data_IF_152022229551
#
_entry.id   IF_152022229551
#
_cell.length_a   1.000
_cell.length_b   1.000
_cell.length_c   1.000
_cell.angle_alpha   90.00
_cell.angle_beta   90.00
_cell.angle_gamma   90.00
#
_symmetry.space_group_name_H-M   'P 1'
#
loop_
_entity.id
_entity.type
_entity.pdbx_description
1 polymer ?
#
# COMPACT_ATOMS: atom_id res chain seq x y z
N UNK A 1 -47.14 53.35 -23.34
CA UNK A 1 -46.23 52.32 -23.45
C UNK A 1 -46.58 51.70 -22.19
N UNK A 2 -47.06 51.64 -21.37
CA UNK A 2 -47.62 51.11 -19.93
C UNK A 2 -48.57 49.64 -19.97
N UNK A 3 -49.37 49.52 -21.24
CA UNK A 3 -50.08 48.28 -21.23
C UNK A 3 -49.59 47.02 -21.49
N UNK A 4 -48.16 47.61 -22.35
CA UNK A 4 -47.36 46.02 -22.48
C UNK A 4 -46.75 45.13 -21.56
N UNK A 5 -46.09 45.98 -20.43
CA UNK A 5 -45.69 45.68 -19.20
C UNK A 5 -46.80 44.91 -18.50
N UNK A 6 -47.61 45.08 -18.75
CA UNK A 6 -48.70 44.11 -17.29
C UNK A 6 -49.31 42.71 -18.34
N UNK A 7 -49.36 42.67 -19.52
CA UNK A 7 -49.88 41.76 -19.76
C UNK A 7 -48.81 40.34 -20.05
N UNK A 8 -47.12 40.75 -19.97
CA UNK A 8 -46.03 39.63 -19.88
C UNK A 8 -46.06 39.15 -18.69
N UNK A 9 -45.84 39.89 -17.69
CA UNK A 9 -46.06 39.87 -15.97
C UNK A 9 -46.65 38.60 -15.63
N UNK A 10 -47.90 37.60 -16.37
CA UNK A 10 -48.01 36.66 -15.72
C UNK A 10 -47.44 36.03 -16.54
N UNK A 11 -47.13 35.84 -17.77
CA UNK A 11 -46.38 34.79 -18.85
C UNK A 11 -44.67 34.75 -17.98
N UNK A 12 -44.12 35.50 -17.50
CA UNK A 12 -42.97 35.59 -16.63
C UNK A 12 -42.99 34.90 -15.70
N UNK A 13 -44.06 35.02 -14.87
CA UNK A 13 -44.73 34.45 -13.75
C UNK A 13 -44.66 32.97 -14.16
N UNK A 14 -45.88 32.15 -15.27
CA UNK A 14 -45.55 31.14 -15.22
C UNK A 14 -44.55 30.64 -15.34
N UNK A 15 -43.87 31.26 -16.33
CA UNK A 15 -42.04 30.44 -16.80
C UNK A 15 -40.93 30.09 -15.86
N UNK A 16 -41.47 31.22 -14.79
CA UNK A 16 -40.55 31.45 -13.18
C UNK A 16 -41.28 29.92 -12.87
N UNK A 17 -42.39 29.70 -12.33
CA UNK A 17 -43.59 28.51 -12.09
C UNK A 17 -42.87 27.38 -12.68
N UNK A 18 -42.44 27.36 -13.89
CA UNK A 18 -42.53 26.04 -14.60
C UNK A 18 -41.05 25.60 -14.71
N UNK A 19 -40.15 26.75 -14.45
CA UNK A 19 -38.79 26.24 -14.05
C UNK A 19 -38.53 25.85 -13.08
N UNK A 20 -39.45 26.51 -11.71
CA UNK A 20 -39.29 25.87 -10.36
C UNK A 20 -39.84 24.48 -10.42
N UNK A 21 -40.80 24.26 -10.94
CA UNK A 21 -40.65 22.73 -10.90
C UNK A 21 -40.58 21.72 -11.67
N UNK A 22 -39.40 22.37 -12.77
CA UNK A 22 -38.29 21.68 -12.99
C UNK A 22 -37.01 21.06 -12.45
N UNK A 23 -37.23 22.44 -11.17
CA UNK A 23 -35.30 22.57 -10.58
C UNK A 23 -35.40 20.98 -9.24
N UNK A 24 -36.84 20.20 -9.28
CA UNK A 24 -36.92 19.84 -8.43
C UNK A 24 -36.21 18.40 -7.75
N UNK A 25 -35.54 17.83 -9.16
CA UNK A 25 -34.76 16.87 -8.73
C UNK A 25 -33.14 17.00 -8.85
N UNK A 26 -32.57 16.97 -8.30
CA UNK A 26 -30.93 16.82 -8.02
C UNK A 26 -31.25 16.37 -7.11
N UNK A 27 -31.13 14.56 -7.73
CA UNK A 27 -30.61 13.59 -6.36
C UNK A 27 -29.47 13.38 -7.08
N UNK A 28 -28.13 13.61 -6.52
CA UNK A 28 -27.29 13.38 -6.49
C UNK A 28 -27.01 11.49 -5.80
N UNK A 29 -26.60 10.67 -7.13
CA UNK A 29 -27.23 8.71 -6.86
C UNK A 29 -25.47 8.88 -5.87
N UNK A 30 -26.22 8.41 -4.74
CA UNK A 30 -25.48 7.94 -3.64
C UNK A 30 -24.48 6.88 -4.08
N UNK A 31 -23.43 6.41 -4.06
CA UNK A 31 -21.94 5.37 -4.42
C UNK A 31 -22.50 4.44 -3.67
N UNK A 32 -23.57 3.34 -3.76
CA UNK A 32 -23.87 2.01 -2.31
C UNK A 32 -22.52 1.17 -2.64
N UNK A 33 -21.47 1.81 -2.87
CA UNK A 33 -20.07 0.59 -2.59
C UNK A 33 -19.32 1.37 -1.40
N UNK A 34 -18.51 0.55 -0.78
CA UNK A 34 -17.76 0.26 -0.09
C UNK A 34 -16.87 -0.81 0.49
N UNK A 35 -15.73 -0.55 1.71
CA UNK A 35 -14.77 -1.50 1.74
C UNK A 35 -16.06 -2.62 2.49
N UNK A 36 -15.83 -4.14 2.46
CA UNK A 36 -16.50 -5.14 3.51
C UNK A 36 -15.65 -5.51 4.01
N UNK A 37 -15.52 -5.40 5.38
CA UNK A 37 -14.41 -6.09 6.40
C UNK A 37 -13.13 -4.98 6.33
N UNK A 38 -12.14 -5.68 7.13
CA UNK A 38 -10.95 -5.17 7.03
C UNK A 38 -10.04 -5.28 5.83
N UNK A 39 -9.07 -4.90 5.15
CA UNK A 39 -7.99 -5.19 4.22
C UNK A 39 -7.58 -6.33 4.19
N UNK A 40 -6.93 -7.16 3.48
CA UNK A 40 -6.13 -8.53 3.82
C UNK A 40 -4.68 -7.82 3.48
N UNK A 41 -3.63 -8.10 4.08
CA UNK A 41 -1.99 -7.22 3.98
C UNK A 41 -1.25 -8.11 3.65
N UNK A 42 -0.12 -8.49 3.07
CA UNK A 42 0.78 -9.08 3.20
C UNK A 42 2.29 -7.82 3.04
N UNK A 43 2.91 -8.16 3.84
CA UNK A 43 4.40 -7.75 4.28
C UNK A 43 5.35 -8.33 3.63
N UNK A 44 5.52 -8.16 2.07
CA UNK A 44 6.73 -9.13 1.35
C UNK A 44 8.23 -8.10 1.71
N UNK A 45 9.19 -8.28 1.48
CA UNK A 45 10.47 -8.02 1.49
C UNK A 45 10.76 -6.86 0.78
N UNK A 46 10.13 -6.78 -0.14
CA UNK A 46 10.47 -5.69 -1.07
C UNK A 46 9.17 -4.93 -1.49
N UNK A 47 7.87 -5.39 -1.52
CA UNK A 47 6.33 -4.77 -1.65
C UNK A 47 5.92 -4.60 -0.69
N UNK A 48 4.75 -3.85 -0.15
CA UNK A 48 3.80 -3.72 0.38
C UNK A 48 2.33 -4.46 -0.35
N UNK A 49 1.67 -5.96 -0.31
CA UNK A 49 0.31 -5.71 -0.93
C UNK A 49 -1.10 -5.34 0.07
N UNK A 50 -1.75 -5.14 -0.54
CA UNK A 50 -3.34 -4.94 0.29
C UNK A 50 -4.23 -5.16 -1.18
N UNK A 51 -5.08 -6.04 -0.08
CA UNK A 51 -6.22 -6.17 -0.86
C UNK A 51 -7.49 -5.53 -0.11
N UNK A 52 -8.36 -5.17 -0.72
CA UNK A 52 -9.57 -4.57 -0.41
C UNK A 52 -10.36 -5.23 -0.92
N UNK A 53 -11.50 -6.13 -0.04
CA UNK A 53 -13.10 -6.42 -0.46
C UNK A 53 -13.64 -5.92 -0.78
N UNK A 54 -14.67 -5.62 -1.61
CA UNK A 54 -15.30 -4.10 -2.39
C UNK A 54 -17.16 -5.10 -2.31
N UNK A 55 -18.30 -4.64 -1.35
CA UNK A 55 -19.37 -5.27 -2.17
C UNK A 55 -19.62 -5.27 -3.19
N UNK A 56 -19.75 -4.13 -4.29
CA UNK A 56 -19.73 -4.11 -5.74
C UNK A 56 -18.78 -4.23 -6.54
N UNK A 57 -18.69 -4.10 -8.08
CA UNK A 57 -17.92 -3.76 -8.63
C UNK A 57 -16.98 -2.58 -8.52
N UNK A 58 -15.37 -2.15 -8.14
CA UNK A 58 -14.88 -1.28 -7.70
C UNK A 58 -14.80 -0.06 -9.27
N UNK A 59 -14.99 0.76 -9.06
CA UNK A 59 -14.54 1.93 -10.56
C UNK A 59 -13.88 2.94 -9.37
N UNK A 60 -12.99 3.42 -9.50
CA UNK A 60 -12.33 4.29 -9.01
C UNK A 60 -10.45 4.33 -8.41
N UNK A 61 -10.20 4.82 -7.74
CA UNK A 61 -8.48 4.43 -7.57
C UNK A 61 -7.86 3.88 -5.74
N UNK A 62 -6.88 3.55 -5.93
CA UNK A 62 -6.21 3.30 -4.61
C UNK A 62 -4.83 3.53 -4.61
N UNK A 63 -4.67 4.57 -4.41
CA UNK A 63 -3.16 4.84 -4.01
C UNK A 63 -2.74 5.24 -2.90
N UNK A 64 -1.08 5.79 -2.86
CA UNK A 64 -0.40 6.11 -1.27
C UNK A 64 -0.76 7.34 -0.84
N UNK A 65 -0.69 7.78 0.33
CA UNK A 65 -1.61 9.52 0.87
C UNK A 65 -0.16 10.35 0.13
N UNK A 66 -0.80 11.20 -0.48
CA UNK A 66 0.54 12.20 -1.01
C UNK A 66 1.46 11.82 -2.54
N UNK A 67 1.14 10.54 -2.97
CA UNK A 67 1.26 9.96 -4.22
C UNK A 67 1.44 9.41 -5.58
N UNK A 68 -0.50 10.48 -5.36
CA UNK A 68 -1.27 10.25 -6.45
C UNK A 68 -0.55 10.19 -7.76
N UNK A 69 0.07 11.40 -8.03
CA UNK A 69 0.53 11.56 -9.48
C UNK A 69 2.00 10.70 -9.72
N UNK A 70 1.68 10.00 -8.74
CA UNK A 70 2.79 8.39 -9.35
C UNK A 70 2.21 7.72 -9.71
N UNK A 71 2.14 6.90 -10.37
CA UNK A 71 1.55 5.92 -11.42
C UNK A 71 2.16 4.33 -10.90
N UNK A 72 3.23 4.26 -10.43
CA UNK A 72 4.10 3.02 -9.55
C UNK A 72 3.06 3.08 -7.93
N UNK A 73 2.76 3.77 -7.31
CA UNK A 73 2.06 4.08 -6.42
C UNK A 73 0.73 4.43 -6.40
N UNK A 74 0.15 4.05 -7.74
CA UNK A 74 -1.31 3.67 -7.61
C UNK A 74 -2.09 2.83 -9.01
N UNK A 75 -3.06 2.39 -8.10
CA UNK A 75 -3.63 1.46 -8.90
C UNK A 75 -5.28 2.25 -9.23
N UNK A 76 -5.34 2.03 -10.65
CA UNK A 76 -6.55 2.30 -11.49
C UNK A 76 -8.05 1.23 -11.11
N UNK A 77 -8.89 1.89 -11.48
CA UNK A 77 -10.15 0.90 -11.73
C UNK A 77 -9.80 -0.42 -12.26
N UNK A 78 -10.36 -1.68 -11.60
CA UNK A 78 -10.06 -3.17 -12.28
C UNK A 78 -11.41 -3.68 -12.20
N UNK A 79 -12.70 -3.41 -12.32
CA UNK A 79 -14.11 -3.54 -12.56
C UNK A 79 -14.38 -4.94 -11.70
N UNK A 80 -13.57 -5.06 -10.95
CA UNK A 80 -13.56 -6.35 -9.85
C UNK A 80 -14.29 -6.03 -8.32
N UNK A 81 -14.78 -6.89 -8.08
CA UNK A 81 -14.97 -7.06 -6.40
C UNK A 81 -13.65 -6.58 -5.88
N UNK A 82 -12.38 -7.17 -5.76
CA UNK A 82 -11.39 -7.36 -4.96
C UNK A 82 -10.54 -5.77 -5.90
N UNK A 83 -10.21 -4.67 -4.97
CA UNK A 83 -9.27 -4.14 -5.29
C UNK A 83 -7.78 -4.54 -4.76
N UNK A 84 -7.06 -4.05 -5.71
CA UNK A 84 -5.77 -4.93 -4.77
C UNK A 84 -4.60 -3.69 -5.44
N UNK A 85 -3.91 -3.03 -4.01
CA UNK A 85 -2.34 -2.78 -4.96
C UNK A 85 -1.18 -2.90 -4.44
N UNK A 86 -0.28 -3.14 -5.30
CA UNK A 86 1.43 -3.84 -4.71
C UNK A 86 1.95 -2.47 -4.38
N UNK A 87 2.49 -2.17 -3.39
CA UNK A 87 3.57 -0.95 -3.48
C UNK A 87 5.14 -1.28 -2.82
N UNK A 88 6.32 -1.13 -4.12
CA UNK A 88 7.45 -0.99 -3.29
C UNK A 88 7.76 -0.07 -2.08
N UNK A 89 8.77 -1.00 -1.31
CA UNK A 89 9.03 -0.36 -0.05
C UNK A 89 10.03 1.41 -0.62
N UNK A 90 10.96 0.96 -1.36
CA UNK A 90 11.89 2.08 -1.82
C UNK A 90 10.77 3.29 -2.70
N UNK A 91 10.29 3.00 -3.20
CA UNK A 91 10.00 4.37 -4.42
C UNK A 91 8.67 4.75 -4.00
N UNK A 92 7.46 3.95 -2.71
CA UNK A 92 6.44 4.87 -2.41
C UNK A 92 6.23 5.82 -1.26
N UNK A 93 7.40 6.72 -0.79
CA UNK A 93 7.54 7.41 -0.15
C UNK A 93 6.84 7.06 2.07
N UNK A 94 7.07 5.83 1.49
CA UNK A 94 6.96 5.05 3.23
C UNK A 94 7.60 5.16 4.33
N UNK A 95 7.41 5.57 5.37
CA UNK A 95 7.81 5.81 6.87
C UNK A 95 8.39 4.77 7.28
N UNK A 96 9.86 4.85 7.16
CA UNK A 96 10.98 3.45 8.10
C UNK A 96 11.17 4.07 9.63
N UNK A 97 10.50 3.40 10.05
CA UNK A 97 10.83 3.73 12.06
C UNK A 97 11.95 2.84 12.70
N UNK A 98 13.31 2.66 13.16
CA UNK A 98 13.85 1.88 13.59
C UNK A 98 13.39 1.50 15.11
N UNK A 99 12.87 0.40 15.59
CA UNK A 99 12.56 0.10 17.11
C UNK A 99 14.12 -0.56 17.49
N UNK A 100 14.18 -0.36 18.85
CA UNK A 100 15.53 -0.83 19.41
C UNK A 100 15.10 -2.06 20.51
N UNK A 101 13.72 -2.39 20.72
CA UNK A 101 13.25 -3.34 21.85
C UNK A 101 11.42 -3.33 21.31
N UNK A 102 11.12 -4.67 20.29
CA UNK A 102 12.52 -5.92 19.73
C UNK A 102 13.02 -4.91 18.80
N UNK A 103 14.45 -5.27 18.36
CA UNK A 103 14.87 -4.96 17.52
C UNK A 103 14.20 -5.12 16.11
N UNK A 104 14.33 -3.90 15.15
CA UNK A 104 13.41 -4.28 13.69
C UNK A 104 13.29 -2.85 13.41
N UNK A 105 12.44 -2.95 12.53
CA UNK A 105 12.16 -1.89 11.78
C UNK A 105 10.59 -1.74 11.41
N UNK A 106 10.08 -1.23 12.08
CA UNK A 106 8.42 -0.65 11.35
C UNK A 106 8.33 0.32 10.08
N UNK A 107 7.69 -0.08 9.06
CA UNK A 107 7.85 0.29 7.96
C UNK A 107 6.00 0.79 7.84
N UNK A 108 5.47 1.80 7.89
CA UNK A 108 4.39 2.30 8.11
C UNK A 108 3.93 2.97 6.10
N UNK A 109 3.28 3.07 5.74
CA UNK A 109 2.38 3.33 4.97
C UNK A 109 0.70 3.97 5.43
N UNK A 110 0.33 5.05 4.22
CA UNK A 110 -1.23 5.33 4.58
C UNK A 110 -1.96 4.88 2.91
N UNK A 111 -2.69 4.15 2.96
CA UNK A 111 -3.31 3.86 1.76
C UNK A 111 -4.26 4.26 1.60
N UNK A 112 -5.05 5.56 0.53
CA UNK A 112 -6.49 5.74 0.61
C UNK A 112 -6.96 4.73 -0.97
N UNK A 113 -8.46 4.42 -0.62
CA UNK A 113 -9.44 3.71 -1.42
C UNK A 113 -10.24 5.05 -1.73
N UNK A 114 -10.79 5.56 -2.86
CA UNK A 114 -11.82 6.20 -3.23
C UNK A 114 -12.22 5.65 -4.55
N UNK A 115 -13.73 5.62 -4.50
CA UNK A 115 -14.99 4.95 -5.63
C UNK A 115 -15.22 5.76 -6.63
N UNK A 116 -14.56 6.61 -6.83
CA UNK A 116 -14.99 7.55 -7.72
C UNK A 116 -13.67 7.93 -8.42
N UNK A 117 -13.78 7.88 -9.95
CA UNK A 117 -12.70 7.97 -10.47
C UNK A 117 -12.30 10.20 -10.74
N UNK A 118 -12.81 10.67 -10.48
CA UNK A 118 -12.80 12.01 -10.68
C UNK A 118 -13.10 12.81 -8.94
N UNK A 119 -13.57 12.48 -7.97
CA UNK A 119 -13.93 12.83 -6.73
C UNK A 119 -13.80 12.23 -5.83
N UNK A 120 -13.19 12.92 -4.41
CA UNK A 120 -13.22 11.86 -3.13
C UNK A 120 -14.61 12.30 -2.70
N UNK A 121 -15.17 11.11 -2.18
CA UNK A 121 -16.60 10.70 -1.81
C UNK A 121 -16.71 10.44 -0.50
N UNK A 122 -17.70 10.00 0.35
CA UNK A 122 -18.30 10.07 1.63
C UNK A 122 -17.69 8.53 1.98
N UNK A 123 -17.74 7.89 0.99
CA UNK A 123 -17.57 6.41 0.69
C UNK A 123 -15.99 5.78 0.96
N UNK A 124 -15.15 6.38 0.62
CA UNK A 124 -13.48 6.59 0.78
C UNK A 124 -13.51 6.62 1.50
N UNK A 125 -12.04 5.73 1.95
CA UNK A 125 -10.93 5.56 3.49
C UNK A 125 -9.87 5.48 3.52
N UNK A 126 -9.33 5.97 4.16
CA UNK A 126 -7.76 5.60 4.60
C UNK A 126 -7.41 4.82 5.45
N UNK A 127 -6.33 3.53 5.24
CA UNK A 127 -5.86 2.79 5.93
C UNK A 127 -4.39 3.57 6.40
N UNK A 128 -3.89 3.41 7.68
CA UNK A 128 -3.05 3.26 7.91
C UNK A 128 -2.19 1.99 8.27
N UNK A 129 -1.57 1.38 7.85
CA UNK A 129 -0.81 0.46 7.52
C UNK A 129 0.82 0.24 8.11
N UNK A 130 1.17 -0.81 8.86
CA UNK A 130 2.01 -0.79 9.97
C UNK A 130 2.96 -2.17 9.80
N UNK A 131 3.89 -2.39 8.63
CA UNK A 131 4.37 -3.93 9.04
C UNK A 131 5.85 -3.98 10.22
N UNK A 132 6.28 -4.85 10.92
CA UNK A 132 7.39 -4.76 11.46
C UNK A 132 7.98 -6.05 10.49
N UNK A 133 9.64 -5.27 10.71
CA UNK A 133 10.46 -6.36 10.19
C UNK A 133 11.25 -6.75 11.18
N UNK A 134 11.10 -7.71 11.94
CA UNK A 134 12.50 -8.26 12.26
C UNK A 134 13.53 -8.51 12.03
N UNK A 135 14.99 -7.87 12.92
CA UNK A 135 16.03 -8.44 12.41
C UNK A 135 16.40 -9.38 13.38
N UNK A 136 16.50 -10.59 12.34
CA UNK A 136 16.91 -11.70 13.22
C UNK A 136 18.17 -11.89 13.39
N UNK A 137 18.60 -11.96 14.57
CA UNK A 137 19.89 -11.96 15.01
C UNK A 137 20.24 -13.78 14.40
N UNK A 138 20.41 -14.06 13.29
CA UNK A 138 21.09 -15.33 13.13
C UNK A 138 22.50 -15.51 13.14
N UNK A 139 22.41 -15.82 14.30
CA UNK A 139 23.66 -16.74 15.16
C UNK A 139 23.87 -17.90 14.09
N UNK A 140 25.02 -17.44 12.82
CA UNK A 140 25.77 -18.12 12.09
C UNK A 140 26.23 -19.19 12.66
N UNK A 141 25.64 -20.39 14.17
CA UNK A 141 26.25 -21.25 14.38
C UNK A 141 26.43 -22.51 12.97
N UNK A 142 27.36 -22.41 12.44
CA UNK A 142 27.88 -23.14 11.45
C UNK A 142 28.63 -24.14 12.41
N UNK A 143 28.05 -25.07 12.70
CA UNK A 143 27.78 -26.40 13.27
C UNK A 143 28.91 -26.96 12.26
N UNK A 144 29.89 -26.45 11.95
CA UNK A 144 31.47 -27.00 11.63
C UNK A 144 31.88 -27.95 12.77
N UNK A 145 31.29 -28.93 12.88
CA UNK A 145 31.57 -29.69 13.68
C UNK A 145 33.30 -30.27 13.22
N UNK A 146 34.35 -29.49 13.22
CA UNK A 146 35.69 -29.79 13.18
C UNK A 146 36.08 -30.90 13.73
N UNK A 147 35.81 -32.31 13.41
CA UNK A 147 36.31 -33.18 13.99
C UNK A 147 37.58 -33.11 13.55
N UNK A 148 38.41 -32.64 14.84
CA UNK A 148 40.22 -32.79 15.16
C UNK A 148 40.29 -33.92 14.43
N UNK A 149 41.20 -33.97 13.35
CA UNK A 149 41.33 -34.76 12.59
C UNK A 149 42.60 -35.32 13.92
N UNK A 150 42.55 -36.76 13.98
CA UNK A 150 43.60 -37.51 14.93
C UNK A 150 44.75 -37.32 14.35
N UNK A 151 45.67 -37.23 14.35
CA UNK A 151 47.29 -36.58 14.16
C UNK A 151 47.55 -38.31 14.50
N UNK A 152 48.13 -39.38 13.56
CA UNK A 152 48.58 -40.07 14.37
C UNK A 152 50.05 -39.98 14.33
N UNK A 153 50.73 -39.61 15.37
CA UNK A 153 51.95 -39.43 16.32
C UNK A 153 53.05 -40.76 15.84
N UNK A 154 53.49 -40.47 14.32
CA UNK A 154 54.24 -41.29 13.51
C UNK A 154 56.12 -40.20 14.00
N UNK A 155 56.81 -41.20 15.31
CA UNK A 155 57.67 -40.55 15.34
C UNK A 155 59.13 -41.68 14.44
N UNK A 156 59.47 -40.94 13.38
CA UNK A 156 60.51 -41.38 12.71
C UNK A 156 61.78 -41.31 13.50
N UNK A 157 62.37 -41.92 13.93
CA UNK A 157 63.52 -41.49 14.39
C UNK A 157 64.62 -41.15 13.35
N UNK A 158 64.85 -39.85 12.78
CA UNK A 158 66.18 -39.22 12.09
C UNK A 158 67.77 -39.37 12.67
N UNK A 159 67.97 -40.36 11.95
CA UNK A 159 69.89 -40.40 12.64
C UNK A 159 70.26 -39.01 11.90
N UNK A 160 71.27 -38.40 12.82
CA UNK A 160 72.28 -37.36 12.52
C UNK A 160 73.14 -37.57 11.86
N UNK A 161 73.31 -37.18 10.47
CA UNK A 161 74.81 -37.14 9.55
C UNK A 161 75.80 -36.69 10.08
N UNK A 162 76.44 -37.70 10.15
CA UNK A 162 78.51 -37.63 10.36
C UNK A 162 78.91 -36.91 9.21
N UNK A 163 79.13 -35.73 9.89
CA UNK A 163 79.96 -34.83 9.40
C UNK A 163 81.24 -34.88 9.34
N UNK A 164 82.05 -35.35 8.15
CA UNK A 164 83.64 -35.03 7.56
C UNK A 164 84.07 -34.11 7.41
N UNK A 165 85.22 -33.59 7.64
CA UNK A 165 86.16 -32.75 7.24
C UNK A 165 87.27 -33.03 6.56
N UNK A 166 87.35 -32.48 5.47
CA UNK A 166 88.59 -32.86 4.54
C UNK A 166 89.59 -31.62 5.16
#
# INVERSE_FOLDING_TARGET
MSLITVTYLPSFLLFLLLVFLHFNNLSAIPIDNGVEGDPEIECGPASITVNFNTRNKFEGHVYVKGLYDHDECRTDATERQVAGIELPIDSCNVERSRSLNPTGLFITTVVVITFHPKFITKVDRAYRIQCFYMEANKTVSAQIDVDEITTALQTQIVKMPICRYE
#
